data_IF_845525376643
#
_entry.id   IF_845525376643
#
_cell.length_a   1.000
_cell.length_b   1.000
_cell.length_c   1.000
_cell.angle_alpha   90.00
_cell.angle_beta   90.00
_cell.angle_gamma   90.00
#
_symmetry.space_group_name_H-M   'P 1'
#
loop_
_entity.id
_entity.type
_entity.pdbx_description
1 polymer ?
#
# COMPACT_ATOMS: atom_id res chain seq x y z
N UNK A 1 -8.81 -2.46 0.56
CA UNK A 1 -7.71 -3.10 1.26
C UNK A 1 -7.31 -3.87 0.76
N UNK A 2 -5.57 -3.82 0.69
CA UNK A 2 -4.77 -4.87 -0.19
C UNK A 2 -5.13 -6.41 0.17
N UNK A 3 -5.08 -7.07 -0.79
CA UNK A 3 -5.26 -8.67 -0.49
C UNK A 3 -4.02 -8.94 -1.16
N UNK A 4 -3.46 -10.06 0.00
CA UNK A 4 -1.51 -10.38 -0.52
C UNK A 4 -2.15 -11.63 -1.29
N UNK A 5 -1.15 -12.06 -2.17
CA UNK A 5 -1.80 -13.09 -3.37
C UNK A 5 -0.77 -14.00 -3.32
N UNK A 6 0.02 -14.56 -3.57
CA UNK A 6 0.78 -15.57 -3.82
C UNK A 6 0.42 -16.45 -5.83
N UNK A 7 1.88 -16.54 -5.89
CA UNK A 7 1.25 -17.49 -7.34
C UNK A 7 2.27 -18.48 -7.65
N UNK A 8 2.18 -19.78 -7.78
CA UNK A 8 2.99 -20.91 -8.25
C UNK A 8 3.61 -20.90 -9.58
N UNK A 9 4.61 -20.48 -9.35
CA UNK A 9 5.87 -20.72 -10.31
C UNK A 9 5.60 -21.41 -11.50
N UNK A 10 5.12 -22.23 -11.52
CA UNK A 10 4.60 -23.31 -12.90
C UNK A 10 3.26 -22.88 -13.15
N UNK A 11 2.10 -22.15 -12.76
CA UNK A 11 0.69 -21.51 -12.85
C UNK A 11 1.24 -20.53 -14.02
N UNK A 12 2.20 -20.18 -14.05
CA UNK A 12 2.68 -18.92 -15.19
C UNK A 12 2.97 -19.56 -16.86
N UNK A 13 3.21 -20.73 -16.36
CA UNK A 13 3.03 -21.50 -17.57
C UNK A 13 1.58 -21.39 -18.40
N UNK A 14 0.50 -21.85 -17.79
CA UNK A 14 -0.80 -22.03 -18.05
C UNK A 14 -0.50 -23.40 -17.86
N UNK A 15 -2.31 -24.02 -18.31
CA UNK A 15 -2.53 -25.09 -18.64
C UNK A 15 -2.03 -25.74 -20.00
N UNK A 16 -1.97 -26.97 -20.63
CA UNK A 16 -1.46 -27.06 -21.85
C UNK A 16 -2.44 -27.06 -22.82
N UNK A 17 -3.97 -27.52 -22.34
CA UNK A 17 -4.66 -27.47 -23.35
C UNK A 17 -5.40 -25.55 -23.46
N UNK A 18 -4.92 -24.44 -22.66
CA UNK A 18 -5.68 -23.49 -22.95
C UNK A 18 -4.76 -22.53 -24.56
N UNK A 19 -5.25 -21.88 -25.02
CA UNK A 19 -4.64 -21.40 -26.23
C UNK A 19 -4.13 -20.07 -25.97
N UNK A 20 -3.44 -19.54 -26.59
CA UNK A 20 -1.95 -18.25 -26.50
C UNK A 20 -3.49 -17.23 -25.52
N UNK A 21 -4.62 -17.06 -26.45
CA UNK A 21 -5.25 -16.26 -26.63
C UNK A 21 -5.98 -15.86 -25.32
N UNK A 22 -6.11 -17.24 -24.58
CA UNK A 22 -6.77 -17.66 -23.34
C UNK A 22 -5.75 -17.38 -22.23
N UNK A 23 -4.67 -18.02 -22.11
CA UNK A 23 -3.56 -17.67 -21.81
C UNK A 23 -3.16 -15.84 -21.58
N UNK A 24 -3.15 -15.41 -22.33
CA UNK A 24 -3.37 -13.81 -22.57
C UNK A 24 -4.23 -13.80 -21.35
N UNK A 25 -5.52 -13.67 -22.10
CA UNK A 25 -6.81 -13.28 -21.23
C UNK A 25 -6.77 -13.61 -19.58
N UNK A 26 -6.47 -14.56 -18.93
CA UNK A 26 -5.98 -15.26 -17.48
C UNK A 26 -5.12 -14.48 -17.26
N UNK A 27 -3.65 -13.78 -17.80
CA UNK A 27 -2.92 -13.38 -16.96
C UNK A 27 -3.45 -11.47 -17.29
N UNK A 28 -4.11 -11.59 -18.34
CA UNK A 28 -4.39 -9.86 -18.13
C UNK A 28 -6.16 -9.32 -16.86
N UNK A 29 -6.11 -11.08 -16.68
CA UNK A 29 -7.38 -10.36 -15.74
C UNK A 29 -7.01 -10.28 -14.40
N UNK A 30 -6.02 -11.48 -13.94
CA UNK A 30 -4.48 -11.43 -12.83
C UNK A 30 -4.19 -10.05 -12.61
N UNK A 31 -3.47 -9.63 -13.76
CA UNK A 31 -2.87 -8.36 -13.41
C UNK A 31 -3.34 -7.03 -13.47
N UNK A 32 -4.84 -7.03 -14.05
CA UNK A 32 -5.66 -6.23 -13.36
C UNK A 32 -5.89 -6.15 -12.20
N UNK A 33 -7.08 -7.39 -11.56
CA UNK A 33 -6.39 -7.84 -10.45
C UNK A 33 -5.52 -6.97 -9.19
N UNK A 34 -4.57 -7.31 -9.61
CA UNK A 34 -3.36 -6.81 -8.86
C UNK A 34 -3.13 -5.44 -8.68
N UNK A 35 -3.22 -4.76 -9.79
CA UNK A 35 -2.85 -3.14 -10.33
C UNK A 35 -4.12 -2.97 -9.35
N UNK A 36 -5.40 -3.23 -8.99
CA UNK A 36 -6.39 -2.86 -8.42
C UNK A 36 -6.81 -2.70 -6.83
N UNK A 37 -5.94 -4.08 -6.41
CA UNK A 37 -6.77 -4.23 -4.64
C UNK A 37 -5.41 -5.76 -4.56
N UNK A 38 -4.66 -6.18 -5.33
CA UNK A 38 -3.21 -6.82 -5.13
C UNK A 38 -2.43 -6.53 -4.18
N UNK A 39 -1.68 -6.99 -3.14
CA UNK A 39 -0.64 -7.31 -2.88
C UNK A 39 0.39 -8.71 -3.19
N UNK A 40 1.55 -8.63 -4.38
CA UNK A 40 2.05 -9.43 -4.81
C UNK A 40 2.98 -10.32 -3.07
N UNK A 41 3.02 -11.63 -2.70
CA UNK A 41 3.47 -12.47 -2.13
C UNK A 41 4.65 -13.09 -2.87
N UNK A 42 6.24 -12.51 -2.75
CA UNK A 42 6.88 -13.50 -3.38
C UNK A 42 7.87 -13.68 -3.13
N UNK A 43 8.43 -15.21 -3.51
CA UNK A 43 9.47 -16.16 -2.81
C UNK A 43 10.72 -15.29 -2.37
N UNK A 44 11.40 -16.12 -1.31
CA UNK A 44 12.91 -15.17 -1.49
C UNK A 44 13.11 -13.84 -0.76
N UNK A 45 13.98 -13.38 -0.74
CA UNK A 45 14.35 -11.60 -0.19
C UNK A 45 14.46 -10.95 -1.05
N UNK A 46 14.17 -10.89 -2.62
CA UNK A 46 14.07 -10.12 -3.43
C UNK A 46 13.56 -10.60 -4.73
N UNK A 47 12.77 -10.04 -5.61
CA UNK A 47 11.70 -10.39 -6.12
C UNK A 47 12.45 -10.59 -7.65
N UNK A 48 13.51 -10.08 -8.11
CA UNK A 48 14.64 -10.59 -9.06
C UNK A 48 14.96 -11.42 -8.76
N UNK A 49 15.08 -12.44 -7.83
CA UNK A 49 15.47 -13.84 -7.67
C UNK A 49 14.91 -14.59 -7.45
N UNK A 50 13.00 -14.50 -7.39
CA UNK A 50 12.18 -15.22 -6.85
C UNK A 50 11.80 -15.71 -8.38
N UNK A 51 11.01 -17.21 -8.07
CA UNK A 51 11.02 -18.54 -8.84
C UNK A 51 10.22 -17.60 -9.73
N UNK A 52 8.83 -17.29 -9.42
CA UNK A 52 8.07 -16.81 -10.31
C UNK A 52 8.98 -15.37 -11.78
N UNK A 53 10.43 -14.63 -10.82
CA UNK A 53 10.67 -14.06 -11.89
C UNK A 53 11.29 -14.36 -12.94
N UNK A 54 11.72 -15.99 -12.58
CA UNK A 54 12.35 -16.93 -13.40
C UNK A 54 11.25 -17.46 -14.37
N UNK A 55 10.23 -17.72 -13.99
CA UNK A 55 9.16 -18.09 -14.89
C UNK A 55 8.26 -17.15 -15.99
N UNK A 56 8.79 -16.00 -15.40
CA UNK A 56 8.39 -14.73 -16.48
C UNK A 56 9.50 -14.69 -17.41
N UNK A 57 10.77 -14.66 -17.18
CA UNK A 57 12.32 -14.80 -18.14
C UNK A 57 12.21 -16.21 -18.82
N UNK A 58 11.46 -17.40 -18.50
CA UNK A 58 10.85 -18.11 -19.38
C UNK A 58 10.04 -17.91 -20.63
N UNK A 59 9.07 -16.91 -20.12
CA UNK A 59 7.98 -16.49 -21.69
C UNK A 59 8.82 -15.92 -22.44
N UNK A 60 8.66 -16.65 -23.65
CA UNK A 60 9.39 -16.18 -25.23
C UNK A 60 9.55 -14.52 -25.09
N UNK A 61 10.63 -14.39 -25.24
CA UNK A 61 11.99 -12.80 -25.46
C UNK A 61 10.63 -12.33 -26.58
N UNK A 62 10.31 -11.12 -26.42
CA UNK A 62 9.72 -10.25 -27.60
C UNK A 62 8.59 -10.25 -27.10
N UNK A 63 7.93 -11.60 -25.99
CA UNK A 63 6.41 -11.95 -25.78
C UNK A 63 5.70 -10.28 -25.57
N UNK A 64 4.59 -10.05 -25.75
CA UNK A 64 3.97 -9.11 -24.95
C UNK A 64 3.38 -9.50 -23.83
N UNK A 65 3.26 -10.74 -23.29
CA UNK A 65 3.16 -11.00 -22.16
C UNK A 65 4.09 -10.82 -21.21
N UNK A 66 5.34 -11.23 -21.85
CA UNK A 66 6.58 -10.97 -20.97
C UNK A 66 7.09 -9.52 -20.81
N UNK A 67 6.36 -8.43 -21.80
CA UNK A 67 6.70 -7.05 -21.44
C UNK A 67 5.87 -6.67 -20.22
N UNK A 68 4.21 -7.00 -20.30
CA UNK A 68 3.36 -6.13 -19.13
C UNK A 68 3.87 -7.14 -17.73
N UNK A 69 4.06 -8.32 -17.33
CA UNK A 69 4.38 -8.74 -16.67
C UNK A 69 5.79 -8.05 -15.77
N UNK A 70 7.17 -7.57 -16.37
CA UNK A 70 8.20 -6.87 -16.43
C UNK A 70 7.59 -5.36 -15.83
N UNK A 71 6.27 -4.84 -16.50
CA UNK A 71 6.09 -3.74 -16.07
C UNK A 71 5.65 -3.85 -14.79
N UNK A 72 4.74 -4.55 -14.66
CA UNK A 72 3.83 -4.75 -13.09
C UNK A 72 4.80 -5.26 -11.87
N UNK A 73 6.12 -5.97 -11.91
CA UNK A 73 6.35 -6.05 -11.12
C UNK A 73 7.54 -5.23 -10.69
N UNK A 74 7.64 -4.26 -11.55
CA UNK A 74 8.27 -3.13 -11.28
C UNK A 74 7.47 -1.91 -10.64
N UNK A 75 6.04 -1.23 -10.39
CA UNK A 75 5.40 -0.94 -10.42
C UNK A 75 4.46 -0.93 -9.59
N UNK A 76 3.72 -2.49 -9.03
CA UNK A 76 2.81 -2.63 -8.47
C UNK A 76 3.64 -3.26 -6.76
N UNK A 77 3.16 -3.34 -5.72
CA UNK A 77 2.99 -3.74 -4.44
C UNK A 77 3.45 -4.99 -4.75
N UNK A 78 4.34 -5.33 -3.97
CA UNK A 78 4.82 -6.86 -3.49
C UNK A 78 5.66 -6.69 -2.28
N UNK A 79 5.61 -8.12 -1.55
CA UNK A 79 6.14 -8.42 -0.48
C UNK A 79 6.72 -9.28 -0.59
N UNK A 80 7.80 -10.10 -0.13
CA UNK A 80 8.53 -11.14 0.65
C UNK A 80 7.92 -12.11 1.87
N UNK A 81 7.34 -13.18 1.07
CA UNK A 81 7.04 -14.01 1.61
C UNK A 81 8.02 -14.85 2.63
N UNK A 82 9.19 -14.75 2.10
CA UNK A 82 10.45 -15.59 3.42
C UNK A 82 10.16 -16.85 3.37
N UNK A 83 10.66 -17.54 4.68
CA UNK A 83 10.28 -18.94 4.35
C UNK A 83 8.89 -19.70 4.57
N UNK A 84 8.22 -19.05 4.21
CA UNK A 84 6.64 -18.97 4.38
C UNK A 84 6.28 -19.77 3.26
N UNK A 85 6.62 -18.77 2.18
CA UNK A 85 6.41 -19.15 0.57
C UNK A 85 7.70 -19.22 0.06
N UNK A 86 7.85 -20.41 -0.88
CA UNK A 86 8.94 -20.82 -1.78
C UNK A 86 8.46 -21.13 -2.81
N UNK A 87 7.42 -20.34 -3.69
CA UNK A 87 7.49 -20.16 -4.92
C UNK A 87 6.73 -20.89 -5.38
N UNK A 88 6.35 -22.15 -5.25
CA UNK A 88 6.07 -24.31 -5.12
C UNK A 88 5.14 -24.38 -4.37
N UNK A 89 4.04 -25.21 -4.31
CA UNK A 89 3.50 -25.67 -3.25
C UNK A 89 3.81 -26.74 -2.81
N UNK A 90 4.47 -27.66 -3.80
CA UNK A 90 5.71 -29.15 -3.33
C UNK A 90 6.34 -28.93 -2.16
N UNK A 91 6.96 -27.51 -2.54
CA UNK A 91 8.04 -27.15 -1.02
C UNK A 91 7.55 -26.24 0.18
N UNK A 92 6.14 -25.87 -0.09
CA UNK A 92 5.86 -25.05 1.04
C UNK A 92 4.51 -25.63 1.52
N UNK A 93 4.44 -25.26 3.06
CA UNK A 93 3.08 -26.14 3.73
C UNK A 93 1.84 -24.58 3.47
N UNK A 94 0.74 -25.53 3.22
CA UNK A 94 0.11 -24.57 2.96
C UNK A 94 -0.60 -23.68 4.48
N UNK A 95 -0.42 -24.61 5.70
CA UNK A 95 -0.39 -23.57 7.11
C UNK A 95 0.95 -22.44 6.95
N UNK A 96 1.62 -22.71 6.29
CA UNK A 96 2.82 -21.60 6.19
C UNK A 96 2.21 -19.80 5.29
N UNK A 97 1.92 -20.88 4.09
CA UNK A 97 1.08 -19.56 3.00
C UNK A 97 0.35 -19.23 3.96
N UNK A 98 -0.57 -19.91 4.17
CA UNK A 98 -2.04 -18.65 4.92
C UNK A 98 -1.99 -17.95 5.74
N UNK A 99 -0.77 -17.90 6.52
CA UNK A 99 0.02 -16.82 7.16
C UNK A 99 0.50 -15.21 6.36
N UNK A 100 0.83 -15.91 5.49
CA UNK A 100 1.34 -14.32 4.59
C UNK A 100 0.12 -14.14 3.02
N UNK A 101 -0.46 -14.88 3.03
CA UNK A 101 -0.78 -15.13 1.31
C UNK A 101 -2.29 -15.38 1.77
N UNK A 102 -3.42 -14.41 1.23
CA UNK A 102 -4.80 -15.04 1.23
C UNK A 102 -5.64 -15.99 -0.17
N UNK A 103 -4.92 -15.97 -0.98
CA UNK A 103 -4.89 -16.10 -2.23
C UNK A 103 -3.64 -17.15 -2.81
N UNK A 104 -3.96 -17.84 -3.20
CA UNK A 104 -3.12 -18.82 -4.29
C UNK A 104 -3.42 -18.92 -5.66
N UNK A 105 -2.64 -18.58 -6.44
CA UNK A 105 -3.10 -19.30 -8.32
C UNK A 105 -1.67 -20.24 -8.12
N UNK A 106 -2.44 -21.37 -8.69
CA UNK A 106 -1.90 -22.70 -8.85
C UNK A 106 -2.59 -23.25 -9.82
N UNK A 107 -1.49 -24.55 -10.43
CA UNK A 107 -2.17 -25.60 -11.51
C UNK A 107 -3.14 -26.33 -11.05
N UNK A 108 -4.51 -26.63 -11.99
CA UNK A 108 -5.20 -27.26 -11.66
C UNK A 108 -5.31 -28.53 -10.96
N UNK A 109 -4.20 -29.35 -11.25
CA UNK A 109 -3.92 -30.47 -10.56
C UNK A 109 -3.65 -30.25 -8.90
N UNK A 110 -2.97 -29.25 -9.08
CA UNK A 110 -2.59 -28.51 -7.69
C UNK A 110 -3.85 -27.92 -6.61
N UNK A 111 -4.76 -27.35 -7.20
CA UNK A 111 -6.57 -27.06 -6.53
C UNK A 111 -7.09 -28.14 -6.24
N UNK A 112 -7.02 -29.12 -7.30
CA UNK A 112 -7.95 -30.21 -6.93
C UNK A 112 -7.44 -31.15 -5.65
N UNK A 113 -6.05 -31.08 -5.57
CA UNK A 113 -5.95 -31.94 -4.59
C UNK A 113 -5.85 -31.58 -3.20
N UNK A 114 -5.53 -29.64 -3.09
CA UNK A 114 -4.91 -29.25 -1.52
C UNK A 114 -6.27 -28.79 -1.45
N UNK A 115 -7.48 -28.04 -2.20
CA UNK A 115 -8.62 -27.56 -1.64
C UNK A 115 -9.45 -28.04 -0.40
N UNK A 116 -9.30 -28.72 0.04
CA UNK A 116 -9.55 -29.23 0.99
C UNK A 116 -9.02 -28.61 2.25
N UNK A 117 -7.60 -28.78 2.44
CA UNK A 117 -7.02 -28.52 3.36
C UNK A 117 -6.82 -26.53 2.92
N UNK A 118 -6.14 -26.30 2.20
CA UNK A 118 -6.66 -24.64 1.99
C UNK A 118 -8.05 -24.34 2.38
N UNK A 119 -9.09 -24.50 2.29
CA UNK A 119 -10.21 -24.03 3.03
C UNK A 119 -10.19 -24.35 4.25
N UNK A 120 -9.33 -25.36 5.30
CA UNK A 120 -9.37 -25.29 6.23
C UNK A 120 -8.50 -24.59 7.14
N UNK A 121 -7.55 -23.85 6.53
CA UNK A 121 -6.87 -22.59 6.24
C UNK A 121 -7.03 -21.52 6.04
N UNK A 122 -8.01 -20.91 5.79
CA UNK A 122 -9.12 -19.55 4.93
C UNK A 122 -8.32 -19.40 3.86
N UNK A 123 -7.47 -20.14 3.15
CA UNK A 123 -6.65 -19.52 1.98
C UNK A 123 -7.43 -20.13 0.72
N UNK A 124 -7.68 -19.06 -0.45
CA UNK A 124 -8.07 -19.74 -1.60
C UNK A 124 -7.31 -20.01 -2.48
N UNK A 125 -7.68 -21.13 -2.96
CA UNK A 125 -6.46 -21.89 -3.72
C UNK A 125 -7.22 -21.87 -4.88
N UNK A 126 -6.81 -21.01 -6.05
CA UNK A 126 -7.58 -20.96 -7.16
C UNK A 126 -6.39 -20.90 -8.78
N UNK A 127 -6.84 -21.44 -9.80
CA UNK A 127 -6.73 -21.51 -11.11
C UNK A 127 -6.80 -19.75 -11.58
N UNK A 128 -5.34 -19.51 -12.39
CA UNK A 128 -5.43 -18.44 -13.28
C UNK A 128 -7.29 -18.23 -14.01
N UNK A 129 -7.39 -19.20 -14.37
CA UNK A 129 -8.46 -19.38 -15.43
C UNK A 129 -9.68 -18.29 -14.40
N UNK A 130 -9.88 -18.37 -12.61
CA UNK A 130 -10.99 -18.54 -12.26
C UNK A 130 -10.63 -17.16 -11.39
N UNK A 131 -9.10 -15.98 -11.73
CA UNK A 131 -9.66 -15.06 -11.29
C UNK A 131 -10.38 -14.15 -11.42
N UNK A 132 -11.47 -13.91 -12.39
CA UNK A 132 -12.75 -12.85 -12.19
C UNK A 132 -13.57 -13.50 -11.46
N UNK A 133 -13.60 -14.81 -10.39
CA UNK A 133 -14.70 -15.16 -9.70
C UNK A 133 -13.84 -15.27 -8.52
N UNK A 134 -13.10 -14.78 -8.23
CA UNK A 134 -11.81 -14.77 -7.05
C UNK A 134 -12.65 -14.06 -6.07
N UNK A 135 -13.00 -15.17 -4.58
CA UNK A 135 -14.15 -13.97 -3.68
C UNK A 135 -13.13 -13.84 -2.82
N UNK A 136 -11.07 -13.77 -2.36
CA UNK A 136 -10.44 -12.62 -1.76
C UNK A 136 -10.59 -11.33 -2.40
N UNK A 137 -10.44 -11.39 -3.59
CA UNK A 137 -10.35 -10.01 -4.62
C UNK A 137 -11.28 -9.37 -4.35
N UNK A 138 -13.16 -10.03 -4.79
CA UNK A 138 -14.05 -9.51 -4.31
C UNK A 138 -14.28 -8.48 -2.55
N UNK A 139 -13.78 -9.73 -1.95
CA UNK A 139 -14.20 -9.36 -0.23
C UNK A 139 -12.89 -8.12 0.01
N UNK A 140 -11.82 -8.16 -0.69
CA UNK A 140 -10.76 -6.71 -0.38
C UNK A 140 -11.54 -5.89 -1.21
N UNK A 141 -12.09 -5.37 -2.42
CA UNK A 141 -12.69 -4.53 -2.73
C UNK A 141 -14.03 -3.97 -2.35
N UNK A 142 -14.75 -4.84 -1.74
CA UNK A 142 -15.71 -4.66 -0.37
C UNK A 142 -15.23 -3.83 0.46
N UNK A 143 -14.16 -4.19 0.97
CA UNK A 143 -13.07 -3.97 2.89
C UNK A 143 -13.01 -2.43 2.22
N UNK A 144 -12.25 -2.21 1.32
CA UNK A 144 -11.44 -1.06 0.48
C UNK A 144 -12.50 0.07 0.79
N UNK A 145 -13.99 -0.40 0.94
CA UNK A 145 -15.42 1.14 0.39
C UNK A 145 -15.64 0.82 1.55
N UNK A 146 -15.54 0.36 2.86
CA UNK A 146 -15.93 0.45 4.26
C UNK A 146 -15.19 1.33 5.08
N UNK A 147 -16.57 2.20 5.87
CA UNK A 147 -15.94 3.61 6.29
C UNK A 147 -15.15 2.90 7.38
N UNK A 148 -14.21 3.63 7.89
CA UNK A 148 -14.11 3.53 9.48
C UNK A 148 -14.80 4.18 10.26
N UNK A 149 -15.43 3.11 11.48
CA UNK A 149 -15.84 3.59 12.14
C UNK A 149 -15.83 4.14 13.60
N UNK A 150 -16.42 4.76 14.73
CA UNK A 150 -16.43 4.76 16.11
C UNK A 150 -16.03 3.73 16.54
N UNK A 151 -15.03 3.63 17.01
CA UNK A 151 -14.83 2.30 18.02
C UNK A 151 -14.05 1.20 17.87
N UNK A 152 -13.52 1.74 16.22
CA UNK A 152 -12.69 0.86 15.48
C UNK A 152 -11.13 1.30 16.38
N UNK A 153 -10.36 0.30 16.60
CA UNK A 153 -8.81 0.54 17.11
C UNK A 153 -8.28 1.37 16.06
N UNK A 154 -7.36 2.37 16.53
CA UNK A 154 -6.85 3.19 15.27
C UNK A 154 -5.42 1.97 14.79
N UNK A 155 -5.02 1.22 15.50
CA UNK A 155 -4.20 0.23 15.02
C UNK A 155 -4.70 -1.15 14.33
N UNK A 156 -5.55 -1.47 14.04
CA UNK A 156 -6.60 -2.25 13.67
C UNK A 156 -6.57 -2.19 12.16
N UNK A 157 -6.93 -0.24 12.30
CA UNK A 157 -7.45 -0.03 10.75
C UNK A 157 -6.16 0.46 9.96
N UNK A 158 -4.92 0.75 10.69
CA UNK A 158 -3.25 0.89 10.76
C UNK A 158 -3.29 -0.73 9.49
N UNK A 159 -3.05 -1.42 10.79
CA UNK A 159 -2.91 -2.66 10.25
C UNK A 159 -3.69 -3.40 8.79
N UNK A 160 -5.11 -3.26 8.93
CA UNK A 160 -5.72 -3.39 8.12
C UNK A 160 -6.06 -2.70 6.35
N UNK A 161 -5.07 -1.51 6.74
CA UNK A 161 -5.62 -0.64 5.47
C UNK A 161 -4.28 0.21 4.98
N UNK A 162 -3.23 -0.04 5.70
CA UNK A 162 -2.31 0.88 5.52
C UNK A 162 -0.67 0.56 5.61
N UNK A 163 -0.48 -0.43 6.21
CA UNK A 163 0.43 -1.89 6.68
C UNK A 163 0.79 -2.62 5.55
N UNK A 164 -0.53 -2.51 4.39
CA UNK A 164 0.19 -3.96 3.40
C UNK A 164 1.27 -2.37 2.36
N UNK A 165 0.20 -1.51 2.64
CA UNK A 165 1.08 -0.58 1.17
C UNK A 165 2.48 -0.11 1.61
N UNK A 166 2.37 0.35 3.22
CA UNK A 166 4.04 0.43 3.98
C UNK A 166 4.90 -0.38 4.03
N UNK A 167 4.35 -1.73 4.50
CA UNK A 167 5.42 -2.87 3.88
C UNK A 167 5.92 -3.38 2.50
N UNK A 168 5.10 -2.66 1.66
CA UNK A 168 5.51 -3.17 0.23
C UNK A 168 7.13 -2.88 0.00
N UNK A 169 7.90 -3.48 -0.62
CA UNK A 169 9.66 -3.71 -1.01
C UNK A 169 9.54 -2.92 -2.04
N UNK A 170 8.64 -2.79 -3.36
CA UNK A 170 8.65 -1.71 -4.32
C UNK A 170 9.10 0.09 -3.95
N UNK A 171 10.12 0.32 -5.12
CA UNK A 171 10.82 1.54 -4.33
C UNK A 171 10.40 2.82 -4.89
N UNK A 172 9.38 2.40 -5.78
CA UNK A 172 8.23 3.55 -6.15
C UNK A 172 7.04 3.97 -4.76
N UNK A 173 7.33 3.31 -3.82
CA UNK A 173 6.28 3.13 -2.69
C UNK A 173 7.16 4.15 -1.36
N UNK A 174 8.49 4.31 -1.71
CA UNK A 174 9.35 4.90 -0.62
C UNK A 174 8.64 6.41 -0.74
N UNK A 175 8.10 7.20 -1.64
CA UNK A 175 7.10 8.63 -1.07
C UNK A 175 5.97 8.27 -0.62
N UNK A 176 5.78 8.98 0.58
CA UNK A 176 4.55 8.98 1.38
C UNK A 176 4.18 10.88 1.33
N UNK A 177 3.24 10.60 0.82
CA UNK A 177 2.44 11.96 1.05
C UNK A 177 0.96 12.05 1.67
N UNK A 178 0.87 13.37 2.43
CA UNK A 178 0.46 13.53 3.66
C UNK A 178 -0.50 14.80 2.96
N UNK A 179 -1.88 14.64 2.85
CA UNK A 179 -2.34 15.81 2.52
C UNK A 179 -3.76 16.05 3.51
N UNK A 180 -3.33 17.02 4.84
CA UNK A 180 -4.09 17.71 5.62
C UNK A 180 -3.98 18.53 6.25
N UNK A 181 -4.94 19.48 5.54
CA UNK A 181 -4.58 20.95 6.04
C UNK A 181 -4.67 20.86 7.48
N UNK A 182 -5.20 20.63 8.38
CA UNK A 182 -5.56 20.56 9.80
C UNK A 182 -3.59 20.03 10.53
N UNK A 183 -2.72 19.10 9.51
CA UNK A 183 -2.13 17.77 10.78
C UNK A 183 -1.04 18.57 11.04
N UNK A 184 -0.93 20.06 10.67
CA UNK A 184 0.66 20.45 11.30
C UNK A 184 -0.32 21.32 12.32
N UNK A 185 -1.24 22.20 12.32
CA UNK A 185 -1.97 23.08 13.32
C UNK A 185 -2.38 21.77 14.17
N UNK A 186 -2.79 20.23 14.24
CA UNK A 186 -3.19 20.29 15.54
C UNK A 186 -1.99 19.39 15.92
N UNK A 187 -1.24 19.11 15.32
CA UNK A 187 0.12 18.63 16.07
C UNK A 187 0.79 19.78 16.59
N UNK A 188 0.89 20.82 16.56
CA UNK A 188 1.81 22.12 16.52
C UNK A 188 0.92 22.98 18.04
N UNK A 189 -0.20 23.31 17.66
CA UNK A 189 -0.97 24.14 18.53
C UNK A 189 -1.92 23.03 19.36
N UNK A 190 -2.82 22.17 19.51
CA UNK A 190 -3.85 21.34 19.41
C UNK A 190 -2.84 20.43 20.31
N UNK A 191 -1.13 19.94 19.95
CA UNK A 191 -0.49 18.84 20.99
C UNK A 191 -1.48 17.70 20.38
N UNK A 192 -2.04 17.36 19.36
CA UNK A 192 -2.97 15.79 18.81
C UNK A 192 -1.86 15.18 18.34
N UNK A 193 -1.98 13.53 19.00
CA UNK A 193 -0.95 13.07 18.73
C UNK A 193 -1.55 11.65 17.05
N UNK A 194 -2.16 12.57 16.09
CA UNK A 194 -2.49 11.77 14.63
C UNK A 194 -1.39 11.91 13.87
N UNK A 195 -0.81 12.83 13.68
CA UNK A 195 0.45 12.70 13.20
C UNK A 195 1.59 11.70 13.38
N UNK A 196 1.82 12.00 14.75
CA UNK A 196 3.05 10.94 15.48
C UNK A 196 2.78 9.52 15.57
N UNK A 197 1.54 9.60 15.63
CA UNK A 197 0.77 8.14 15.52
C UNK A 197 0.96 7.68 14.37
N UNK A 198 0.39 8.25 13.42
CA UNK A 198 0.91 7.95 12.03
C UNK A 198 1.97 7.59 11.70
N UNK A 199 2.88 8.24 11.41
CA UNK A 199 4.63 8.45 11.25
C UNK A 199 5.17 7.24 12.34
N UNK A 200 4.84 7.07 13.38
CA UNK A 200 4.85 5.72 14.09
C UNK A 200 4.90 4.45 13.61
N UNK A 201 3.16 4.66 13.05
CA UNK A 201 2.70 3.16 12.88
C UNK A 201 3.48 2.97 11.05
N UNK A 202 3.80 3.92 10.38
CA UNK A 202 4.42 3.97 8.68
C UNK A 202 6.07 3.60 9.22
N UNK A 203 6.98 4.06 10.10
CA UNK A 203 8.21 3.50 9.76
C UNK A 203 8.11 2.17 10.89
N UNK A 204 7.16 1.52 11.61
CA UNK A 204 7.01 0.24 11.93
C UNK A 204 7.01 -0.64 11.33
N UNK A 205 5.87 -0.50 10.19
CA UNK A 205 5.24 -1.15 9.05
C UNK A 205 6.28 -1.63 7.67
N UNK A 206 6.86 -0.09 7.96
CA UNK A 206 8.12 0.05 6.63
C UNK A 206 8.90 -1.13 6.91
N UNK A 207 9.35 -2.08 5.41
CA UNK A 207 10.37 -2.73 5.44
C UNK A 207 11.73 -1.46 4.74
N UNK A 208 11.20 -0.90 3.48
CA UNK A 208 12.47 0.29 3.07
C UNK A 208 11.83 1.65 4.15
N UNK A 209 13.26 2.51 4.02
CA UNK A 209 13.11 3.83 4.43
C UNK A 209 11.46 4.76 3.84
N UNK A 210 10.78 5.52 4.16
CA UNK A 210 10.21 6.29 3.70
C UNK A 210 10.75 7.95 3.52
N UNK A 211 10.56 8.33 2.13
CA UNK A 211 10.10 9.89 2.09
C UNK A 211 8.58 10.67 2.43
N UNK A 212 8.91 11.48 3.32
CA UNK A 212 7.22 11.65 3.94
C UNK A 212 7.27 13.40 3.23
N UNK A 213 5.92 13.35 2.93
CA UNK A 213 5.95 14.85 2.61
C UNK A 213 4.65 15.02 3.38
N UNK A 214 4.01 16.04 4.22
CA UNK A 214 2.84 16.73 4.57
C UNK A 214 2.83 18.10 3.69
N UNK A 215 1.26 18.07 3.88
CA UNK A 215 0.97 19.30 2.81
C UNK A 215 -0.19 20.03 3.74
N UNK A 216 -0.20 21.04 4.82
CA UNK A 216 -0.96 21.19 5.50
C UNK A 216 -0.76 23.48 5.49
N UNK A 217 -2.24 23.89 6.01
CA UNK A 217 -1.94 24.99 5.86
C UNK A 217 -1.22 25.25 7.19
N UNK A 218 -0.78 26.83 7.16
CA UNK A 218 0.28 27.42 7.63
C UNK A 218 -0.88 27.53 8.73
N UNK A 219 -0.16 27.23 10.29
CA UNK A 219 -0.53 27.55 11.44
C UNK A 219 -0.98 28.92 11.73
N UNK A 220 -2.01 29.29 12.64
CA UNK A 220 -2.00 30.39 13.47
C UNK A 220 -2.75 30.29 14.81
N UNK A 221 -1.79 31.76 15.73
CA UNK A 221 -2.06 31.19 17.04
C UNK A 221 -2.17 33.04 17.68
N UNK A 222 -3.48 32.69 17.87
CA UNK A 222 -3.83 34.47 18.02
C UNK A 222 -3.81 35.51 17.36
N UNK A 223 -4.44 35.16 15.69
CA UNK A 223 -4.12 35.33 14.45
C UNK A 223 -2.71 35.65 13.73
N UNK A 224 -1.82 35.27 14.36
CA UNK A 224 -0.55 35.39 14.02
C UNK A 224 -0.02 33.86 13.63
N UNK A 225 0.30 34.25 11.86
CA UNK A 225 1.09 32.87 11.70
C UNK A 225 2.47 32.94 12.80
N UNK A 226 2.50 31.25 12.85
CA UNK A 226 3.40 30.58 13.73
C UNK A 226 4.83 30.66 12.48
N UNK A 227 5.90 31.34 13.42
CA UNK A 227 7.24 30.98 12.57
C UNK A 227 7.43 29.64 12.58
N UNK A 228 8.15 29.75 11.14
CA UNK A 228 8.91 28.52 10.81
C UNK A 228 9.78 27.64 11.47
N UNK A 229 10.77 28.40 12.67
CA UNK A 229 11.55 27.68 13.49
C UNK A 229 10.95 27.15 14.39
N UNK A 230 9.97 27.67 15.02
CA UNK A 230 8.59 26.95 16.13
C UNK A 230 8.51 25.68 15.48
N UNK A 231 7.54 25.44 14.99
CA UNK A 231 7.24 24.46 13.73
C UNK A 231 8.79 23.14 13.54
N UNK A 232 9.72 23.41 12.74
CA UNK A 232 10.77 22.93 12.55
C UNK A 232 11.08 22.29 14.13
N UNK A 233 11.31 22.95 15.46
CA UNK A 233 11.37 22.78 16.31
C UNK A 233 10.72 21.26 16.79
N UNK A 234 9.24 21.79 16.67
CA UNK A 234 8.54 21.08 17.52
C UNK A 234 7.74 19.90 16.28
N UNK A 235 8.45 19.16 15.35
CA UNK A 235 8.62 18.39 14.28
C UNK A 235 9.43 17.92 14.62
N UNK A 236 10.95 18.04 14.97
CA UNK A 236 12.33 17.54 14.69
C UNK A 236 12.27 16.63 16.51
N UNK A 237 11.55 17.26 17.40
CA UNK A 237 11.14 16.23 18.51
C UNK A 237 10.66 14.83 18.52
N UNK A 238 9.78 14.67 17.22
CA UNK A 238 9.28 12.95 16.73
C UNK A 238 10.49 12.60 16.00
N UNK A 239 11.77 13.03 15.94
CA UNK A 239 13.20 12.32 15.46
C UNK A 239 13.29 12.01 16.98
N UNK A 240 13.40 12.55 17.61
CA UNK A 240 14.63 12.11 19.49
C UNK A 240 13.90 11.52 19.84
N UNK A 241 12.85 10.59 19.61
CA UNK A 241 12.34 9.61 20.38
C UNK A 241 12.25 7.94 19.43
N UNK A 242 13.27 7.88 18.60
CA UNK A 242 13.78 6.71 17.83
C UNK A 242 12.63 6.11 17.31
N UNK A 243 11.54 6.21 17.17
CA UNK A 243 10.03 5.94 17.26
C UNK A 243 9.90 6.07 15.67
N UNK A 244 11.13 6.46 15.03
CA UNK A 244 10.97 6.97 13.36
C UNK A 244 12.26 5.97 12.87
N UNK A 245 12.56 5.11 12.42
CA UNK A 245 13.78 4.46 12.57
C UNK A 245 13.53 4.78 11.11
N UNK A 246 12.37 4.43 10.15
CA UNK A 246 12.26 3.75 8.97
C UNK A 246 11.51 4.92 8.29
N UNK A 247 12.02 6.53 8.86
CA UNK A 247 11.49 7.46 8.60
C UNK A 247 12.63 8.62 7.83
N UNK A 248 13.16 8.38 6.29
CA UNK A 248 14.39 8.83 5.80
C UNK A 248 14.42 10.17 5.93
N UNK A 249 13.39 10.62 5.67
CA UNK A 249 13.04 12.61 5.59
C UNK A 249 11.66 13.02 5.93
N UNK A 250 11.74 13.96 6.43
CA UNK A 250 10.13 14.61 6.88
C UNK A 250 10.09 15.82 6.26
N UNK A 251 9.46 16.18 4.82
CA UNK A 251 9.34 17.83 4.40
C UNK A 251 7.81 18.30 4.47
N UNK A 252 7.65 19.58 5.01
CA UNK A 252 6.45 20.22 5.35
C UNK A 252 6.38 21.29 4.09
N UNK A 253 5.01 21.26 3.30
CA UNK A 253 4.78 21.97 2.73
C UNK A 253 3.46 23.17 3.09
N UNK A 254 3.49 24.38 3.76
CA UNK A 254 2.39 25.09 4.52
C UNK A 254 1.83 26.31 3.28
N UNK A 255 0.91 25.85 2.96
CA UNK A 255 0.25 27.18 2.04
C UNK A 255 -0.79 27.78 2.66
N UNK A 256 -0.82 29.32 2.23
CA UNK A 256 -1.35 30.17 2.64
C UNK A 256 -2.94 30.12 2.25
N UNK A 257 -3.70 30.32 3.50
CA UNK A 257 -5.41 29.82 3.76
C UNK A 257 -6.43 29.87 2.43
N UNK A 258 -5.96 29.77 1.11
CA UNK A 258 -7.00 29.71 0.27
C UNK A 258 -6.35 28.67 -0.97
N UNK A 259 -5.35 28.37 -0.88
CA UNK A 259 -4.45 26.86 -1.93
C UNK A 259 -4.41 25.70 -1.82
N UNK A 260 -5.00 25.44 -0.31
CA UNK A 260 -4.79 23.97 0.33
C UNK A 260 -6.29 23.57 -0.48
N UNK A 261 -6.60 22.33 -1.06
CA UNK A 261 -7.64 21.67 -1.20
C UNK A 261 -8.42 21.43 -0.18
N UNK A 262 -9.22 21.18 -0.44
CA UNK A 262 -10.63 20.39 1.48
C UNK A 262 -10.28 19.30 1.36
N UNK A 263 -9.86 18.50 -0.02
CA UNK A 263 -9.21 17.04 0.12
C UNK A 263 -8.51 16.54 0.94
N UNK A 264 -8.72 15.35 1.75
CA UNK A 264 -7.14 15.08 3.06
C UNK A 264 -7.40 13.82 2.34
N UNK A 265 -6.35 13.32 2.36
CA UNK A 265 -5.79 11.94 1.59
C UNK A 265 -4.26 11.44 2.04
N UNK A 266 -3.75 10.26 2.19
CA UNK A 266 -2.46 9.65 2.21
C UNK A 266 -2.30 9.02 0.55
N UNK A 267 -1.14 9.35 0.06
CA UNK A 267 -0.98 8.64 -0.86
C UNK A 267 0.72 8.52 -0.93
N UNK A 268 0.78 6.84 -1.38
CA UNK A 268 2.07 6.15 -1.47
C UNK A 268 2.10 6.22 -3.22
N UNK A 269 3.42 6.26 -3.18
CA UNK A 269 3.89 6.30 -5.03
C UNK A 269 3.07 7.42 -5.35
N UNK A 270 2.76 6.95 -6.68
CA UNK A 270 2.01 8.07 -7.67
C UNK A 270 0.71 7.32 -7.91
N UNK A 271 0.65 6.12 -7.24
CA UNK A 271 -0.69 5.21 -7.65
C UNK A 271 -1.60 4.76 -6.79
N UNK A 272 -0.97 4.90 -5.53
CA UNK A 272 -2.20 4.42 -4.01
C UNK A 272 -2.44 5.73 -3.20
N UNK A 273 -3.76 5.81 -3.27
CA UNK A 273 -4.27 6.74 -2.39
C UNK A 273 -5.41 6.19 -1.96
N UNK A 274 -5.49 6.87 -0.14
CA UNK A 274 -6.30 6.46 0.75
C UNK A 274 -6.84 7.87 0.73
N UNK A 275 -8.06 8.07 0.43
CA UNK A 275 -9.02 9.11 0.13
C UNK A 275 -9.65 9.34 1.66
N UNK A 276 -9.43 10.27 2.92
CA UNK A 276 -9.87 10.35 4.11
C UNK A 276 -10.63 11.23 4.38
N UNK A 277 -11.68 11.03 4.74
CA UNK A 277 -12.85 12.41 4.67
C UNK A 277 -12.42 13.06 5.95
N UNK A 278 -11.67 12.74 7.25
CA UNK A 278 -11.52 13.43 8.37
C UNK A 278 -10.03 14.08 8.36
N UNK A 279 -9.30 13.51 7.33
CA UNK A 279 -7.85 13.24 7.39
C UNK A 279 -7.40 12.02 8.01
N UNK A 280 -6.09 12.82 9.49
CA UNK A 280 -5.04 11.78 10.05
C UNK A 280 -6.13 11.47 11.38
N UNK A 281 -7.26 11.97 11.51
CA UNK A 281 -8.11 12.00 13.07
C UNK A 281 -8.52 10.50 13.77
N UNK A 282 -8.21 9.54 12.51
CA UNK A 282 -8.48 8.08 13.26
C UNK A 282 -7.30 7.89 14.03
N UNK A 283 -6.38 8.26 13.46
CA UNK A 283 -4.86 8.56 14.56
C UNK A 283 -4.83 9.46 15.87
N UNK A 284 -6.18 10.12 15.80
CA UNK A 284 -6.01 10.64 17.09
C UNK A 284 -5.70 10.23 18.12
N UNK A 285 -6.36 8.64 18.60
CA UNK A 285 -6.26 8.39 19.63
C UNK A 285 -6.36 6.18 19.40
N UNK A 286 -6.06 5.69 19.99
CA UNK A 286 -6.27 4.57 19.93
C UNK A 286 -7.39 3.80 19.52
N UNK A 287 -8.50 4.40 19.92
CA UNK A 287 -9.79 4.33 19.48
C UNK A 287 -10.70 5.65 18.63
N UNK A 288 -11.13 5.13 17.59
CA UNK A 288 -11.38 6.25 17.03
C UNK A 288 -12.63 6.68 17.34
N UNK A 289 -12.84 8.36 17.41
CA UNK A 289 -13.63 8.38 17.97
C UNK A 289 -15.18 8.87 17.39
N UNK A 290 -15.12 8.66 15.62
CA UNK A 290 -15.99 9.34 14.98
C UNK A 290 -15.96 8.34 13.39
N UNK A 291 -16.92 8.47 12.85
CA UNK A 291 -16.77 7.46 11.52
C UNK A 291 -16.02 8.49 10.79
N UNK A 292 -15.54 7.70 9.90
CA UNK A 292 -14.87 8.31 8.84
C UNK A 292 -14.47 7.67 7.28
N UNK A 293 -15.18 8.61 6.81
CA UNK A 293 -15.40 7.39 5.16
C UNK A 293 -13.99 8.07 4.76
N UNK A 294 -13.63 6.61 3.94
CA UNK A 294 -12.65 6.06 3.06
C UNK A 294 -12.40 5.22 1.87
N UNK A 295 -11.76 5.64 1.08
CA UNK A 295 -11.88 4.65 -0.15
C UNK A 295 -10.09 5.09 -0.54
N UNK A 296 -10.06 3.48 -1.19
CA UNK A 296 -8.54 2.93 -2.02
C UNK A 296 -9.25 3.68 -3.38
N UNK A 297 -7.88 4.55 -4.14
CA UNK A 297 -7.65 4.94 -5.08
C UNK A 297 -7.03 4.10 -5.70
N UNK A 298 -6.89 3.76 -6.86
CA UNK A 298 -5.67 3.19 -7.32
C UNK A 298 -5.71 3.74 -8.84
N UNK A 299 -3.77 4.35 -9.61
CA UNK A 299 -3.71 4.09 -10.57
C UNK A 299 -4.47 5.24 -11.11
N UNK A 300 -5.72 5.12 -12.30
CA UNK A 300 -6.17 6.00 -12.49
C UNK A 300 -6.66 7.42 -12.70
N UNK A 301 -7.61 6.05 -11.34
CA UNK A 301 -8.42 6.98 -9.78
C UNK A 301 -7.24 8.11 -9.00
N UNK A 302 -5.91 7.95 -9.08
CA UNK A 302 -5.16 8.26 -8.45
C UNK A 302 -4.59 9.25 -8.65
N UNK A 303 -4.42 9.29 -9.82
CA UNK A 303 -3.83 10.40 -11.17
C UNK A 303 -4.48 12.21 -11.10
N UNK A 304 -5.41 12.27 -10.79
CA UNK A 304 -5.95 13.34 -10.20
C UNK A 304 -5.33 14.09 -8.35
N UNK A 305 -5.15 13.11 -8.13
CA UNK A 305 -4.49 13.06 -6.37
C UNK A 305 -2.87 13.78 -6.60
N UNK A 306 -2.24 13.16 -7.40
CA UNK A 306 -0.90 13.64 -8.11
C UNK A 306 -0.98 14.76 -8.60
N UNK A 307 -1.82 15.08 -9.43
CA UNK A 307 -1.90 16.40 -10.02
C UNK A 307 -2.27 17.35 -8.71
N UNK A 308 -2.86 17.29 -7.69
CA UNK A 308 -2.88 18.01 -6.66
C UNK A 308 -1.95 18.41 -5.52
N UNK A 309 -1.24 17.42 -5.69
CA UNK A 309 0.14 17.61 -5.12
C UNK A 309 1.04 18.20 -5.97
N UNK A 310 1.75 18.13 -6.96
CA UNK A 310 2.75 18.45 -7.68
C UNK A 310 1.83 20.12 -8.13
N UNK A 311 0.96 20.72 -8.17
CA UNK A 311 0.27 22.02 -8.08
C UNK A 311 0.22 22.76 -6.88
N UNK A 312 -0.01 21.80 -5.72
CA UNK A 312 0.49 22.83 -4.21
C UNK A 312 2.30 22.43 -4.20
N UNK A 313 3.19 21.61 -4.68
CA UNK A 313 4.35 21.67 -4.65
C UNK A 313 4.95 22.95 -5.39
N UNK A 314 4.69 22.93 -6.41
CA UNK A 314 4.84 23.99 -7.41
C UNK A 314 4.71 25.77 -6.79
N UNK A 315 3.37 25.73 -5.66
CA UNK A 315 3.00 26.89 -5.18
C UNK A 315 3.25 27.40 -3.53
N UNK A 316 4.24 26.59 -3.00
CA UNK A 316 4.34 26.61 -1.60
C UNK A 316 5.83 26.37 -1.47
N UNK A 317 6.67 27.46 -0.59
CA UNK A 317 7.95 26.70 0.30
C UNK A 317 7.54 25.66 0.69
N UNK A 318 8.91 24.71 0.26
CA UNK A 318 9.21 23.52 1.40
C UNK A 318 9.94 23.76 2.52
N UNK A 319 9.52 22.93 3.39
CA UNK A 319 10.48 23.27 4.72
C UNK A 319 10.64 22.11 5.02
N UNK A 320 11.95 21.49 5.32
CA UNK A 320 12.70 19.92 5.77
C UNK A 320 13.27 20.38 6.88
N UNK A 321 12.45 19.53 7.45
CA UNK A 321 12.21 19.15 8.82
C UNK A 321 13.60 18.21 9.34
N UNK A 322 14.04 17.04 8.15
CA UNK A 322 15.21 16.27 8.72
C UNK A 322 15.41 15.12 7.35
N UNK A 323 16.59 14.88 6.99
CA UNK A 323 16.68 14.16 5.94
C UNK A 323 17.08 15.14 4.25
N UNK A 324 17.89 14.48 3.14
CA UNK A 324 18.36 15.00 2.59
C UNK A 324 16.97 15.87 1.03
#
# INVERSE_FOLDING_TARGET
MLVPFAIEAEAIAGEAHWTPRELRGHHDALLRAWKRIGLFVFDGEHLSNSKLRQAIDDIGEGSVLRGRWNDFVQRVPAVAGGQLWRGDLDATTLGGLSKVAKICFARNAQVETLEAEAQALKLELITLASTGACDGFTAGEQAAALHIRKGDGAREVWEQRFAPIAAASTDRLKRVSIVDPYAVTRHVIERKEELTRFLTYLSASSVKAKHVSVYALSPFRDNRPIPHGEIIADLLRLRDNDALPRIASLTVYLAGGQRINRDRFVMFGDHYVWDLGHGLEPFEADIVTRDCAVSLKTWDAAKSYADIIDSMTADVRAIHIWGP
#
